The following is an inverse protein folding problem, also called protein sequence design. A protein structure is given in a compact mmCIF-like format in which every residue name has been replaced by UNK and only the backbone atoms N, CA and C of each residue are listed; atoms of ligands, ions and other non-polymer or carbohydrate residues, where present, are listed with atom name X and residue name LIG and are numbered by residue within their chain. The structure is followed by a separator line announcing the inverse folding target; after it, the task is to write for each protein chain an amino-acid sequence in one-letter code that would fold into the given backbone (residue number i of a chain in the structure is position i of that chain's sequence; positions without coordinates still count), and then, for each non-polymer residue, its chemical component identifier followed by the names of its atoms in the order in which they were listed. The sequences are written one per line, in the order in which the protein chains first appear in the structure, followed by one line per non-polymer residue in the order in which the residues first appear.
data_IF_703406736614
#
_entry.id   IF_703406736614
#
_cell.length_a   1.000
_cell.length_b   1.000
_cell.length_c   1.000
_cell.angle_alpha   90.00
_cell.angle_beta   90.00
_cell.angle_gamma   90.00
#
_symmetry.space_group_name_H-M   'P 1'
#
loop_
_entity.id
_entity.type
_entity.pdbx_description
1 polymer ?
#
# COMPACT_ATOMS: atom_id res chain seq x y z
N UNK A 1 -7.64 -1.96 -4.00
CA UNK A 1 -7.63 -1.92 -5.65
C UNK A 1 -7.87 -3.28 -6.13
N UNK A 2 -7.84 -4.93 -4.98
CA UNK A 2 -7.99 -5.85 -6.01
C UNK A 2 -9.05 -5.94 -6.35
N UNK A 3 -10.31 -5.23 -5.73
CA UNK A 3 -11.79 -4.97 -5.95
C UNK A 3 -11.89 -4.64 -7.47
N UNK A 4 -10.63 -3.80 -8.15
CA UNK A 4 -11.27 -3.05 -8.84
C UNK A 4 -10.03 -2.88 -10.18
N UNK A 5 -8.58 -3.25 -9.63
CA UNK A 5 -7.45 -3.27 -10.61
C UNK A 5 -6.62 -4.26 -10.37
N UNK A 6 -5.79 -4.98 -10.79
CA UNK A 6 -4.53 -5.32 -11.03
C UNK A 6 -4.16 -6.94 -9.88
N UNK A 7 -5.13 -7.28 -9.61
CA UNK A 7 -5.20 -8.71 -9.10
C UNK A 7 -6.58 -9.59 -10.26
N UNK A 8 -6.45 -9.77 -11.15
CA UNK A 8 -7.32 -10.39 -12.01
C UNK A 8 -9.17 -9.92 -11.88
N UNK A 9 -9.85 -10.52 -12.49
CA UNK A 9 -11.17 -9.70 -12.43
C UNK A 9 -11.95 -10.30 -11.26
N UNK A 10 -12.90 -9.16 -10.47
CA UNK A 10 -13.28 -9.09 -9.29
C UNK A 10 -14.55 -8.86 -10.06
N UNK A 11 -15.28 -9.42 -9.14
CA UNK A 11 -17.14 -9.17 -9.21
C UNK A 11 -18.10 -8.21 -8.45
N UNK A 12 -18.58 -7.22 -7.93
CA UNK A 12 -18.96 -6.43 -7.48
C UNK A 12 -19.73 -7.14 -5.89
N UNK A 13 -20.72 -8.12 -6.50
CA UNK A 13 -21.62 -8.24 -5.64
C UNK A 13 -20.94 -9.42 -4.42
N UNK A 14 -19.24 -10.14 -5.14
CA UNK A 14 -18.43 -10.68 -3.58
C UNK A 14 -17.61 -9.71 -3.44
N UNK A 15 -17.32 -8.19 -3.76
CA UNK A 15 -16.30 -7.14 -3.34
C UNK A 15 -17.31 -6.40 -1.64
N UNK A 16 -18.73 -6.71 -2.12
CA UNK A 16 -19.57 -5.83 -1.06
C UNK A 16 -20.20 -7.04 0.11
N UNK A 17 -20.06 -8.14 -0.37
CA UNK A 17 -20.09 -9.25 0.85
C UNK A 17 -18.71 -9.58 1.43
N UNK A 18 -17.47 -8.94 1.00
CA UNK A 18 -16.31 -8.97 1.43
C UNK A 18 -16.48 -7.66 2.68
N UNK A 19 -16.79 -6.83 1.92
CA UNK A 19 -17.14 -5.31 2.89
C UNK A 19 -17.97 -5.32 4.14
N UNK A 20 -19.05 -6.06 3.73
CA UNK A 20 -20.05 -6.66 4.79
C UNK A 20 -19.27 -7.16 5.99
N UNK A 21 -18.51 -8.07 5.82
CA UNK A 21 -17.30 -8.87 6.53
C UNK A 21 -16.47 -8.01 7.12
N UNK A 22 -16.05 -7.38 6.70
CA UNK A 22 -14.67 -6.23 7.21
C UNK A 22 -15.30 -5.57 8.22
N UNK A 23 -17.23 -5.50 8.02
CA UNK A 23 -17.66 -4.14 9.04
C UNK A 23 -18.04 -5.27 10.55
N UNK A 24 -17.83 -6.30 10.40
CA UNK A 24 -18.81 -7.74 11.36
C UNK A 24 -17.34 -7.43 11.94
N UNK A 25 -16.11 -7.60 11.89
CA UNK A 25 -15.10 -8.56 12.11
C UNK A 25 -14.60 -7.25 13.24
N UNK A 26 -15.30 -6.02 12.85
CA UNK A 26 -14.21 -4.74 13.45
C UNK A 26 -12.77 -4.37 12.66
N UNK A 27 -13.10 -4.65 11.04
CA UNK A 27 -12.00 -4.47 10.24
C UNK A 27 -12.21 -3.13 9.03
N UNK A 28 -11.93 -1.83 10.28
CA UNK A 28 -12.62 -0.35 9.81
C UNK A 28 -11.71 0.03 9.60
N UNK A 29 -10.87 0.12 8.94
CA UNK A 29 -9.48 0.97 8.22
C UNK A 29 -9.56 0.77 6.58
N UNK A 30 -10.43 1.41 6.15
CA UNK A 30 -10.55 0.76 4.62
C UNK A 30 -9.26 1.61 3.31
N UNK A 31 -8.77 1.16 3.02
CA UNK A 31 -7.81 2.19 1.97
C UNK A 31 -8.21 1.59 0.18
N UNK A 32 -8.64 3.09 -0.19
CA UNK A 32 -8.70 3.39 -1.71
C UNK A 32 -7.83 4.38 -2.39
N UNK A 33 -8.18 4.75 -3.46
CA UNK A 33 -7.39 5.33 -4.54
C UNK A 33 -8.64 6.01 -5.61
N UNK A 34 -8.27 7.14 -5.84
CA UNK A 34 -8.98 7.53 -7.52
C UNK A 34 -8.90 6.75 -8.73
N UNK A 35 -7.73 6.28 -8.92
CA UNK A 35 -6.64 5.18 -9.56
C UNK A 35 -7.19 3.98 -9.40
N UNK A 36 -7.94 3.55 -8.53
CA UNK A 36 -8.41 2.25 -8.45
C UNK A 36 -9.34 2.02 -9.49
N UNK A 37 -9.28 1.51 -10.60
CA UNK A 37 -10.04 0.90 -11.27
C UNK A 37 -11.08 2.38 -12.14
N UNK A 38 -10.21 3.54 -12.00
CA UNK A 38 -10.79 5.17 -12.52
C UNK A 38 -12.26 5.26 -11.84
N UNK A 39 -11.95 5.45 -10.13
CA UNK A 39 -13.05 5.90 -9.64
C UNK A 39 -13.65 4.96 -9.18
N UNK A 40 -13.93 3.51 -10.05
CA UNK A 40 -14.71 2.02 -9.60
C UNK A 40 -14.85 2.11 -8.18
N UNK A 41 -13.24 1.68 -7.38
CA UNK A 41 -13.12 1.43 -6.05
C UNK A 41 -14.08 2.33 -5.23
N UNK A 42 -13.67 3.62 -5.07
CA UNK A 42 -14.63 4.86 -4.52
C UNK A 42 -16.16 4.61 -4.83
N UNK A 43 -16.72 4.26 -5.94
CA UNK A 43 -17.82 4.30 -6.24
C UNK A 43 -18.61 2.75 -5.77
N UNK A 44 -17.58 2.08 -5.55
CA UNK A 44 -18.35 0.68 -5.09
C UNK A 44 -18.52 0.47 -3.28
N UNK A 45 -17.13 1.52 -2.56
CA UNK A 45 -17.55 1.46 -1.13
C UNK A 45 -18.43 2.61 -1.19
N UNK A 46 -18.88 3.62 -2.07
CA UNK A 46 -20.08 4.58 -1.93
C UNK A 46 -21.38 3.64 -1.73
N UNK A 47 -21.13 3.42 -2.76
CA UNK A 47 -23.03 2.12 -2.64
C UNK A 47 -23.15 0.72 -1.56
N UNK A 48 -21.49 0.49 -0.87
CA UNK A 48 -21.74 -0.32 0.18
C UNK A 48 -22.75 0.34 1.52
N UNK A 49 -22.21 1.89 1.30
CA UNK A 49 -22.46 2.85 2.78
C UNK A 49 -23.98 3.01 2.23
N UNK A 50 -23.78 3.11 1.25
CA UNK A 50 -26.40 3.34 1.03
C UNK A 50 -26.94 2.34 1.13
N UNK A 51 -25.99 1.01 1.06
CA UNK A 51 -26.83 -0.03 0.93
C UNK A 51 -26.87 -0.81 2.31
N UNK A 52 -25.94 -0.21 3.22
CA UNK A 52 -25.67 -0.21 4.54
C UNK A 52 -25.61 0.88 5.42
N UNK A 53 -26.68 1.48 5.87
CA UNK A 53 -26.88 2.78 6.56
C UNK A 53 -26.16 2.65 7.90
N UNK A 54 -25.35 3.42 8.63
CA UNK A 54 -25.00 3.23 9.77
C UNK A 54 -23.44 2.64 9.95
N UNK A 55 -22.95 2.28 8.68
CA UNK A 55 -21.18 1.81 8.52
C UNK A 55 -20.62 2.40 7.92
N UNK A 56 -20.86 3.76 7.30
CA UNK A 56 -19.98 4.93 6.93
C UNK A 56 -19.60 4.86 8.78
N UNK A 57 -20.04 5.79 9.63
CA UNK A 57 -19.68 5.71 10.75
C UNK A 57 -18.90 4.72 11.72
N UNK A 58 -18.80 3.54 11.24
CA UNK A 58 -17.79 2.42 11.51
C UNK A 58 -16.40 2.65 11.06
N UNK A 59 -16.49 3.46 9.92
CA UNK A 59 -15.51 2.77 8.97
C UNK A 59 -14.60 3.89 8.90
N UNK A 60 -13.20 4.02 8.88
CA UNK A 60 -12.23 4.77 9.19
C UNK A 60 -11.65 5.16 7.40
N UNK A 61 -12.33 5.99 6.40
CA UNK A 61 -11.73 5.27 5.40
C UNK A 61 -10.82 6.23 4.81
N UNK A 62 -10.23 5.97 3.26
CA UNK A 62 -8.58 6.96 3.21
C UNK A 62 -8.43 6.41 1.68
N UNK A 63 -8.19 7.75 1.21
CA UNK A 63 -8.16 7.76 -0.29
C UNK A 63 -7.05 8.39 -0.74
N UNK A 64 -7.02 8.51 -2.29
CA UNK A 64 -5.54 8.91 -3.04
C UNK A 64 -5.75 10.17 -4.24
N UNK A 65 -5.12 10.79 -3.77
CA UNK A 65 -5.16 11.77 -5.46
C UNK A 65 -3.88 11.68 -6.07
N UNK A 66 -3.84 13.07 -7.24
CA UNK A 66 -2.38 12.97 -7.60
C UNK A 66 -1.66 12.06 -8.88
N UNK A 67 -2.35 11.31 -9.14
CA UNK A 67 -2.17 10.47 -10.59
C UNK A 67 -3.74 10.61 -11.44
N UNK A 68 -3.48 11.10 -12.55
CA UNK A 68 -4.31 11.62 -13.34
C UNK A 68 -5.28 10.21 -13.61
N UNK A 69 -6.33 10.54 -14.47
CA UNK A 69 -7.41 9.38 -14.47
C UNK A 69 -8.25 9.94 -15.52
N UNK A 70 -8.32 9.00 -16.41
CA UNK A 70 -9.67 9.07 -17.84
C UNK A 70 -10.90 8.58 -17.48
N UNK A 71 -11.61 9.16 -16.27
CA UNK A 71 -12.83 8.67 -16.09
C UNK A 71 -13.78 7.85 -17.55
N UNK A 72 -13.94 8.63 -18.34
CA UNK A 72 -14.60 8.01 -19.36
C UNK A 72 -14.07 6.69 -20.04
N UNK A 73 -12.80 6.69 -20.23
CA UNK A 73 -12.03 5.57 -21.00
C UNK A 73 -12.07 4.41 -19.69
N UNK A 74 -12.04 4.45 -18.70
CA UNK A 74 -12.16 3.70 -17.25
C UNK A 74 -10.26 3.78 -17.34
N UNK A 75 -9.49 4.83 -17.69
CA UNK A 75 -8.38 4.40 -17.44
C UNK A 75 -7.37 4.82 -16.76
N UNK A 76 -6.19 5.14 -16.58
CA UNK A 76 -4.65 5.72 -15.90
C UNK A 76 -4.33 5.59 -16.38
N UNK A 77 -3.22 6.80 -16.90
CA UNK A 77 -2.14 7.10 -17.76
C UNK A 77 -0.72 7.29 -16.67
N UNK A 78 -0.98 7.13 -15.64
CA UNK A 78 -0.25 6.83 -14.57
C UNK A 78 0.75 8.24 -14.23
N UNK A 79 0.13 9.09 -15.21
CA UNK A 79 0.50 10.76 -15.23
C UNK A 79 0.44 11.22 -13.24
N UNK A 80 1.30 11.45 -12.93
CA UNK A 80 1.42 12.25 -11.38
C UNK A 80 0.79 13.82 -11.65
N UNK A 81 0.27 14.28 -11.18
CA UNK A 81 -0.12 15.88 -10.95
C UNK A 81 -0.33 16.00 -9.86
N UNK A 82 0.83 16.83 -9.00
CA UNK A 82 0.29 17.33 -7.74
C UNK A 82 0.00 19.12 -7.62
N UNK A 83 -0.67 19.13 -8.73
CA UNK A 83 -1.32 20.96 -8.72
C UNK A 83 -2.55 20.97 -7.94
N UNK A 84 -2.46 21.81 -7.28
CA UNK A 84 -3.34 22.44 -6.11
C UNK A 84 -5.23 22.76 -6.73
N UNK A 85 -4.82 22.79 -8.03
CA UNK A 85 -5.99 22.80 -9.20
C UNK A 85 -6.38 21.34 -8.99
N UNK A 86 -5.32 20.06 -9.32
CA UNK A 86 -6.08 18.73 -9.26
C UNK A 86 -6.59 18.11 -8.00
N UNK A 87 -5.91 18.99 -7.22
CA UNK A 87 -5.62 18.21 -5.50
C UNK A 87 -7.49 18.40 -5.45
N UNK A 88 -7.82 19.78 -5.58
CA UNK A 88 -8.76 20.12 -4.92
C UNK A 88 -10.20 19.59 -5.97
N UNK A 89 -10.18 19.61 -7.52
CA UNK A 89 -10.63 19.04 -8.06
C UNK A 89 -11.04 17.73 -8.05
N UNK A 90 -10.49 16.77 -7.47
CA UNK A 90 -10.33 15.35 -7.40
C UNK A 90 -10.48 15.03 -5.76
N UNK A 91 -10.25 15.93 -4.55
CA UNK A 91 -11.39 15.28 -3.38
C UNK A 91 -12.94 15.57 -3.83
N UNK A 92 -13.03 16.70 -4.51
CA UNK A 92 -14.88 16.75 -4.75
C UNK A 92 -14.95 15.46 -5.37
N UNK A 93 -14.46 14.93 -7.00
CA UNK A 93 -14.86 13.64 -7.07
C UNK A 93 -15.22 12.41 -6.28
N UNK A 94 -14.01 12.51 -4.97
CA UNK A 94 -13.84 11.26 -4.10
C UNK A 94 -14.96 11.77 -3.11
N UNK A 95 -15.39 12.55 -3.01
CA UNK A 95 -16.44 13.06 -1.51
C UNK A 95 -17.91 12.44 -2.77
N UNK A 96 -18.01 12.79 -3.87
CA UNK A 96 -19.37 12.18 -4.50
C UNK A 96 -19.62 10.62 -4.68
N UNK A 97 -18.12 10.41 -4.99
CA UNK A 97 -18.28 8.64 -5.07
C UNK A 97 -17.85 8.03 -4.15
N UNK A 98 -17.43 8.49 -2.46
CA UNK A 98 -18.06 7.79 -1.76
C UNK A 98 -19.30 7.99 -1.20
N UNK A 99 -19.40 9.14 -1.27
CA UNK A 99 -20.85 9.30 -0.46
C UNK A 99 -20.71 10.56 0.37
N UNK A 100 -19.72 10.68 0.99
CA UNK A 100 -19.09 11.20 2.27
C UNK A 100 -17.68 11.67 1.67
N UNK A 101 -17.02 12.97 2.40
CA UNK A 101 -15.94 13.23 3.26
C UNK A 101 -15.23 11.93 3.05
N UNK A 102 -13.69 11.56 2.89
CA UNK A 102 -12.50 10.42 3.47
C UNK A 102 -12.48 11.37 5.04
N UNK A 103 -12.08 10.06 5.95
CA UNK A 103 -11.11 10.41 7.10
C UNK A 103 -9.79 10.71 6.49
N UNK A 104 -9.02 10.21 5.76
CA UNK A 104 -7.56 10.38 5.35
C UNK A 104 -7.41 10.46 3.68
N UNK A 105 -6.75 11.54 3.58
CA UNK A 105 -6.66 12.26 1.87
C UNK A 105 -5.17 12.22 1.75
N UNK A 106 -4.37 11.06 0.36
CA UNK A 106 -3.38 11.14 0.57
C UNK A 106 -2.87 11.92 -1.07
N UNK A 107 -1.46 12.12 -1.19
CA UNK A 107 -0.64 11.84 -2.20
C UNK A 107 -0.86 10.85 -2.65
N UNK A 108 -1.01 10.28 -4.02
CA UNK A 108 -0.49 8.86 -3.70
C UNK A 108 0.91 8.77 -4.35
N UNK A 109 1.25 9.87 -5.15
CA UNK A 109 3.18 9.69 -5.68
C UNK A 109 3.14 11.79 -5.66
N UNK A 110 4.60 11.39 -5.66
CA UNK A 110 4.71 12.88 -5.63
C UNK A 110 5.54 12.99 -7.08
N UNK A 111 5.08 14.42 -7.73
CA UNK A 111 4.87 15.20 -8.78
C UNK A 111 6.67 15.49 -8.51
N UNK A 112 7.59 14.96 -9.15
CA UNK A 112 9.04 15.46 -9.76
C UNK A 112 8.44 16.77 -10.33
N UNK A 113 9.55 17.59 -10.15
CA UNK A 113 9.77 19.53 -10.76
C UNK A 113 8.66 20.44 -9.56
N UNK A 114 7.26 19.87 -9.65
CA UNK A 114 7.10 20.58 -8.17
C UNK A 114 6.40 21.29 -7.43
N UNK A 115 6.36 21.98 -6.60
CA UNK A 115 6.83 22.79 -5.50
C UNK A 115 5.83 22.23 -4.59
N UNK A 116 6.56 21.29 -3.52
CA UNK A 116 5.98 20.86 -2.41
C UNK A 116 5.33 21.56 -1.68
N UNK A 117 5.28 22.84 -1.47
CA UNK A 117 4.66 23.48 -0.54
C UNK A 117 3.24 23.70 -1.04
N UNK A 118 3.44 23.97 -2.58
CA UNK A 118 1.99 23.98 -2.77
C UNK A 118 1.05 23.09 -3.27
N UNK A 119 1.24 21.68 -2.97
CA UNK A 119 0.89 19.97 -2.88
C UNK A 119 0.57 20.20 -1.52
N UNK A 120 1.18 20.32 -0.30
CA UNK A 120 1.13 20.27 0.74
C UNK A 120 0.30 21.42 1.39
N UNK A 121 0.37 22.63 1.27
CA UNK A 121 -0.76 23.65 1.49
C UNK A 121 -2.04 23.15 0.93
N UNK A 122 -2.23 22.46 -0.38
CA UNK A 122 -3.30 22.11 -0.80
C UNK A 122 -4.07 21.58 -0.02
N UNK A 123 -3.08 19.80 0.49
CA UNK A 123 -3.98 19.29 0.80
C UNK A 123 -4.04 19.82 2.39
N UNK A 124 -3.30 21.01 3.28
CA UNK A 124 -3.74 21.41 4.59
C UNK A 124 -5.06 22.45 4.45
N UNK A 125 -5.14 22.97 3.74
CA UNK A 125 -6.33 24.04 2.98
C UNK A 125 -8.03 22.94 2.71
N UNK A 126 -7.79 21.51 2.51
CA UNK A 126 -8.95 20.31 2.34
C UNK A 126 -9.18 20.39 3.55
N UNK A 127 -8.09 19.97 4.39
CA UNK A 127 -8.06 19.53 6.20
C UNK A 127 -9.47 20.76 6.99
N UNK A 128 -8.90 21.90 6.44
CA UNK A 128 -8.80 23.17 7.12
C UNK A 128 -10.48 23.24 6.47
N UNK A 129 -11.24 23.13 5.63
CA UNK A 129 -12.18 23.01 5.08
C UNK A 129 -13.03 22.04 5.27
N UNK A 130 -12.52 21.19 6.02
CA UNK A 130 -13.68 19.55 6.79
C UNK A 130 -13.60 18.61 5.33
N UNK A 131 -12.91 19.43 4.15
CA UNK A 131 -12.81 17.85 3.12
C UNK A 131 -12.41 16.71 3.17
N UNK A 132 -11.49 16.72 4.53
CA UNK A 132 -11.12 15.44 4.89
C UNK A 132 -10.59 15.41 6.43
N UNK A 133 -10.38 14.99 7.14
CA UNK A 133 -9.71 15.30 8.63
C UNK A 133 -7.94 14.81 9.10
N UNK A 134 -7.58 14.30 8.19
CA UNK A 134 -6.22 13.79 7.90
C UNK A 134 -5.59 13.72 6.71
N UNK A 135 -4.25 14.28 6.72
CA UNK A 135 -3.14 14.33 5.02
C UNK A 135 -2.55 13.43 5.06
N UNK A 136 -1.94 12.56 4.26
CA UNK A 136 -1.08 11.65 4.12
C UNK A 136 -0.12 11.72 2.95
N UNK A 137 1.16 11.07 3.04
CA UNK A 137 2.06 10.88 1.53
C UNK A 137 2.06 9.29 1.35
N UNK A 138 2.20 8.97 0.32
CA UNK A 138 2.92 7.83 0.02
C UNK A 138 3.76 7.81 -1.36
N UNK A 139 4.82 6.87 -0.57
CA UNK A 139 6.25 6.73 -1.02
C UNK A 139 6.88 7.65 -1.28
N UNK A 140 7.35 8.01 -0.22
CA UNK A 140 8.16 9.40 -0.81
C UNK A 140 10.02 9.17 0.02
N UNK A 141 10.26 10.45 -0.29
CA UNK A 141 11.88 10.09 0.32
C UNK A 141 11.68 10.48 2.00
N UNK A 142 12.82 10.30 2.56
CA UNK A 142 12.89 10.95 3.88
C UNK A 142 13.30 12.23 3.83
N UNK A 143 13.48 12.99 2.94
CA UNK A 143 13.83 14.52 2.91
C UNK A 143 12.85 14.81 2.51
N UNK A 144 11.77 14.19 1.56
CA UNK A 144 10.39 15.01 1.18
C UNK A 144 9.79 14.77 2.54
N UNK A 145 9.61 13.90 3.37
CA UNK A 145 8.58 13.42 4.87
C UNK A 145 9.34 14.54 5.73
N UNK A 146 10.36 15.09 6.05
CA UNK A 146 10.66 16.17 6.63
C UNK A 146 10.39 17.79 5.73
N UNK A 147 10.74 17.59 4.76
CA UNK A 147 9.95 18.80 3.98
C UNK A 147 8.51 19.35 4.20
N UNK A 148 7.85 18.10 3.99
CA UNK A 148 6.47 18.18 3.78
C UNK A 148 5.72 18.77 5.42
N UNK A 149 6.37 18.07 6.29
CA UNK A 149 6.09 18.10 7.57
C UNK A 149 6.35 19.55 8.46
N UNK A 150 6.97 20.14 7.57
CA UNK A 150 7.41 21.33 7.57
C UNK A 150 6.25 22.75 7.33
N UNK A 151 5.70 22.27 6.41
CA UNK A 151 4.79 23.00 5.92
C UNK A 151 3.43 23.03 6.34
N UNK A 152 3.04 21.92 6.56
CA UNK A 152 1.91 21.23 7.63
C UNK A 152 2.29 19.71 7.84
N UNK A 153 2.15 19.72 9.35
CA UNK A 153 1.84 18.25 9.92
C UNK A 153 1.23 16.84 8.61
N UNK A 154 2.03 16.37 8.02
CA UNK A 154 1.49 15.05 8.07
C UNK A 154 1.26 13.65 8.84
N UNK A 155 -0.35 13.34 8.77
CA UNK A 155 -0.37 12.59 9.85
C UNK A 155 -0.17 11.24 9.52
N UNK A 156 -0.08 10.22 8.06
CA UNK A 156 0.25 9.36 7.69
C UNK A 156 1.17 9.30 6.29
N UNK A 157 1.91 8.37 6.77
CA UNK A 157 2.69 7.60 5.34
C UNK A 157 2.98 6.44 4.88
N UNK A 158 2.22 5.96 3.68
CA UNK A 158 1.85 4.62 3.36
C UNK A 158 3.13 4.48 2.32
N UNK A 159 3.60 3.40 2.84
CA UNK A 159 4.58 2.37 1.97
C UNK A 159 4.84 0.99 1.78
N UNK A 160 5.12 0.83 0.92
CA UNK A 160 5.42 -0.75 1.14
C UNK A 160 6.32 -1.38 2.18
N UNK A 161 5.53 -2.18 2.91
CA UNK A 161 6.41 -2.69 3.84
C UNK A 161 5.76 -3.92 4.37
N UNK A 162 6.74 -5.11 4.47
CA UNK A 162 6.95 -6.75 4.74
C UNK A 162 7.67 -7.26 4.98
N UNK A 163 8.10 -8.22 5.57
CA UNK A 163 8.86 -9.04 5.86
C UNK A 163 9.91 -9.59 4.07
N UNK A 164 8.81 -9.02 3.16
CA UNK A 164 9.78 -8.90 2.23
C UNK A 164 10.26 -7.92 1.50
N UNK A 165 10.15 -7.03 2.15
CA UNK A 165 10.83 -5.35 1.53
C UNK A 165 10.88 -4.63 3.02
N UNK A 166 12.04 -4.22 3.29
CA UNK A 166 12.28 -3.69 4.41
C UNK A 166 13.46 -2.49 3.83
N UNK A 167 13.53 -2.10 3.03
CA UNK A 167 14.65 -1.03 2.31
C UNK A 167 14.17 0.22 3.40
N UNK A 168 12.86 0.69 3.79
CA UNK A 168 12.34 1.73 4.32
C UNK A 168 13.52 1.87 5.97
N UNK A 169 13.89 1.29 6.26
CA UNK A 169 14.34 1.22 7.88
C UNK A 169 15.47 1.18 7.49
N UNK A 170 16.26 1.18 6.23
CA UNK A 170 18.03 1.29 5.83
C UNK A 170 17.76 2.91 5.57
N UNK A 171 17.17 3.34 5.06
CA UNK A 171 17.06 4.74 4.27
C UNK A 171 16.95 5.71 5.17
N UNK A 172 16.09 5.45 6.40
CA UNK A 172 15.26 6.23 7.68
C UNK A 172 14.22 6.55 7.91
N UNK A 173 13.43 6.60 6.46
CA UNK A 173 12.20 7.06 6.42
C UNK A 173 11.20 6.30 7.69
N UNK A 174 11.42 5.49 7.68
CA UNK A 174 10.54 4.67 9.17
C UNK A 174 11.13 5.48 10.59
N UNK A 175 12.44 5.94 10.77
CA UNK A 175 13.02 6.30 11.81
C UNK A 175 11.95 8.22 11.56
N UNK A 176 12.47 8.20 10.38
CA UNK A 176 11.81 9.50 10.26
C UNK A 176 10.48 10.05 10.59
N UNK A 177 9.48 9.07 10.09
CA UNK A 177 8.00 9.11 9.79
C UNK A 177 7.57 8.69 11.75
N UNK A 178 8.72 8.20 12.38
CA UNK A 178 8.70 8.01 14.14
C UNK A 178 8.89 9.21 14.62
N UNK A 179 10.03 9.70 14.49
CA UNK A 179 10.63 11.27 15.25
C UNK A 179 9.44 12.40 14.37
N UNK A 180 8.46 12.16 13.51
CA UNK A 180 7.71 13.14 13.14
C UNK A 180 6.50 13.15 13.85
N UNK A 181 6.13 11.99 14.32
CA UNK A 181 4.93 11.92 15.07
C UNK A 181 3.78 11.41 13.50
N UNK A 182 4.73 10.38 12.82
CA UNK A 182 3.76 10.09 11.21
C UNK A 182 3.44 8.89 11.74
N UNK A 183 2.00 8.20 11.32
CA UNK A 183 1.61 7.12 11.19
C UNK A 183 2.21 6.46 9.90
N UNK A 184 3.27 5.11 9.99
CA UNK A 184 3.07 4.22 9.03
C UNK A 184 2.35 3.19 8.80
N UNK A 185 1.75 3.31 7.30
CA UNK A 185 0.41 2.20 6.79
C UNK A 185 1.09 1.72 6.01
N UNK A 186 1.40 0.50 5.89
CA UNK A 186 1.91 -0.86 5.19
C UNK A 186 1.35 -1.47 4.20
N UNK A 187 1.48 -0.64 3.13
CA UNK A 187 0.61 -1.38 1.67
C UNK A 187 1.63 -3.31 1.34
N UNK A 188 1.16 -3.50 0.67
CA UNK A 188 1.18 -4.89 0.29
C UNK A 188 2.40 -6.09 1.51
N UNK A 189 1.73 -6.33 2.86
CA UNK A 189 2.00 -6.43 3.89
C UNK A 189 2.33 -7.88 3.35
N UNK A 190 1.97 -8.52 2.52
CA UNK A 190 1.64 -9.83 2.40
C UNK A 190 2.89 -10.32 0.89
N UNK A 191 3.94 -9.16 0.99
CA UNK A 191 4.91 -9.26 -0.19
C UNK A 191 4.02 -9.56 -1.56
N UNK A 192 2.75 -8.85 -1.38
CA UNK A 192 1.56 -9.13 -3.26
C UNK A 192 1.44 -10.36 -3.24
N UNK A 193 1.31 -10.93 -1.94
CA UNK A 193 0.50 -12.58 -1.87
C UNK A 193 1.92 -13.40 -2.10
N UNK A 194 2.75 -13.28 -1.98
CA UNK A 194 4.34 -14.23 -2.00
C UNK A 194 4.03 -15.14 -0.58
N UNK A 195 4.21 -14.17 0.19
CA UNK A 195 4.14 -15.04 1.79
C UNK A 195 3.25 -15.64 2.34
N UNK A 196 2.12 -15.74 1.82
CA UNK A 196 1.06 -16.56 2.06
C UNK A 196 1.33 -18.07 1.65
N UNK A 197 1.96 -18.30 0.45
CA UNK A 197 2.87 -19.65 0.25
C UNK A 197 1.65 -20.05 -0.90
N UNK A 198 0.84 -19.31 -1.46
CA UNK A 198 -0.48 -19.80 -2.47
C UNK A 198 0.05 -19.54 -3.99
N UNK A 199 1.44 -18.73 -4.06
CA UNK A 199 1.96 -18.06 -5.11
C UNK A 199 3.17 -19.46 -4.96
N UNK A 200 3.42 -20.52 -5.98
CA UNK A 200 4.53 -21.55 -6.50
C UNK A 200 5.13 -21.48 -7.85
N UNK A 201 4.48 -20.71 -9.26
CA UNK A 201 5.07 -20.41 -10.02
C UNK A 201 4.01 -19.15 -10.46
N UNK A 202 4.53 -18.87 -11.87
CA UNK A 202 4.10 -17.97 -12.82
C UNK A 202 2.74 -17.94 -13.44
N UNK A 203 2.61 -19.20 -13.72
CA UNK A 203 1.44 -19.92 -13.88
C UNK A 203 -0.13 -19.44 -12.79
N UNK A 204 0.25 -19.55 -11.97
CA UNK A 204 -0.74 -19.36 -10.53
C UNK A 204 -1.37 -17.98 -10.66
N UNK A 205 -0.87 -17.07 -11.70
CA UNK A 205 -1.19 -16.06 -12.01
C UNK A 205 -2.39 -15.92 -13.00
N UNK A 206 -3.41 -15.20 -12.85
CA UNK A 206 -4.59 -15.10 -14.13
C UNK A 206 -4.13 -13.71 -14.94
N UNK A 207 -4.59 -14.01 -16.13
CA UNK A 207 -5.05 -12.66 -17.02
C UNK A 207 -5.30 -11.65 -16.34
N UNK A 208 -4.38 -10.85 -16.92
CA UNK A 208 -4.19 -9.19 -15.93
C UNK A 208 -4.15 -9.09 -14.68
N UNK A 209 -3.29 -10.13 -14.16
CA UNK A 209 -2.58 -10.20 -12.85
C UNK A 209 -0.96 -9.24 -12.97
N UNK A 210 -0.93 -7.79 -12.89
CA UNK A 210 0.38 -7.16 -12.69
C UNK A 210 1.61 -7.84 -12.36
N UNK A 211 1.60 -8.90 -11.37
CA UNK A 211 2.80 -9.74 -10.57
C UNK A 211 3.12 -10.58 -12.26
N UNK A 212 2.59 -11.12 -12.75
CA UNK A 212 3.06 -11.06 -14.06
C UNK A 212 4.37 -10.24 -15.31
N UNK A 213 4.55 -8.98 -14.64
CA UNK A 213 5.34 -7.84 -15.25
C UNK A 213 6.12 -7.50 -14.50
N UNK A 214 6.25 -7.77 -13.09
CA UNK A 214 7.28 -7.34 -12.20
C UNK A 214 8.55 -8.22 -11.46
N UNK A 215 9.32 -8.01 -12.22
CA UNK A 215 11.38 -8.57 -11.87
C UNK A 215 10.98 -9.65 -10.77
N UNK A 216 10.65 -9.57 -9.31
CA UNK A 216 10.44 -10.49 -8.82
C UNK A 216 9.74 -11.53 -8.80
N UNK A 217 8.35 -11.26 -9.65
CA UNK A 217 7.64 -13.02 -10.00
C UNK A 217 8.04 -13.83 -11.20
N UNK A 218 9.28 -12.87 -11.86
CA UNK A 218 9.69 -13.70 -13.20
C UNK A 218 9.86 -15.44 -12.66
N UNK A 219 10.34 -15.99 -13.70
CA UNK A 219 10.63 -17.74 -13.78
C UNK A 219 11.95 -17.47 -12.81
N UNK A 220 13.15 -17.12 -13.41
CA UNK A 220 14.32 -16.91 -13.24
C UNK A 220 14.41 -16.91 -11.70
N UNK A 221 13.91 -15.56 -10.94
CA UNK A 221 13.85 -15.18 -9.06
C UNK A 221 12.77 -16.12 -8.76
N UNK A 222 11.62 -16.02 -9.25
CA UNK A 222 10.84 -16.90 -8.17
C UNK A 222 10.89 -17.84 -7.91
N UNK A 223 12.22 -19.02 -8.29
CA UNK A 223 12.82 -20.39 -7.67
C UNK A 223 13.56 -19.88 -6.41
N UNK A 224 14.35 -18.69 -6.79
CA UNK A 224 14.75 -18.30 -5.40
C UNK A 224 14.53 -18.02 -4.43
N UNK A 225 13.47 -17.00 -4.46
CA UNK A 225 12.30 -16.13 -4.00
C UNK A 225 11.40 -17.36 -2.53
N UNK A 226 11.14 -18.03 -3.67
CA UNK A 226 10.39 -19.10 -3.03
C UNK A 226 11.24 -20.04 -1.77
N UNK A 227 12.13 -20.38 -1.69
CA UNK A 227 13.08 -20.53 -0.48
C UNK A 227 13.19 -19.53 0.42
N UNK A 228 12.62 -18.20 0.61
CA UNK A 228 12.54 -17.41 1.36
C UNK A 228 11.39 -18.06 2.12
N UNK A 229 10.57 -17.95 1.33
CA UNK A 229 9.41 -18.31 1.73
C UNK A 229 9.05 -19.71 2.30
N UNK A 230 9.75 -20.82 2.06
CA UNK A 230 9.50 -21.87 2.48
C UNK A 230 9.96 -21.84 4.08
N UNK A 231 10.74 -21.15 4.51
CA UNK A 231 11.34 -21.10 5.39
C UNK A 231 9.92 -20.14 6.70
N UNK A 232 9.85 -19.07 5.58
CA UNK A 232 9.16 -18.44 6.50
C UNK A 232 7.88 -19.11 6.99
N UNK A 233 7.43 -20.20 5.95
CA UNK A 233 6.09 -21.29 6.10
C UNK A 233 6.48 -22.31 7.99
N UNK A 234 7.92 -22.42 7.93
CA UNK A 234 8.19 -23.34 8.97
C UNK A 234 7.93 -22.20 10.06
N UNK A 235 8.34 -21.23 10.15
CA UNK A 235 8.36 -20.25 11.02
C UNK A 235 6.94 -19.71 11.80
N UNK A 236 5.69 -19.96 10.76
CA UNK A 236 4.56 -19.92 10.97
C UNK A 236 3.61 -21.04 11.34
N UNK A 237 4.74 -22.27 11.22
CA UNK A 237 4.24 -23.50 11.41
C UNK A 237 4.33 -24.03 12.77
N UNK A 238 5.53 -23.37 13.52
CA UNK A 238 5.87 -23.74 14.68
C UNK A 238 5.39 -22.45 15.32
N UNK A 239 4.68 -21.48 14.81
CA UNK A 239 3.91 -20.48 15.69
C UNK A 239 2.74 -20.99 15.86
N UNK A 240 2.56 -21.78 15.42
CA UNK A 240 0.50 -22.20 15.06
C UNK A 240 -0.28 -21.15 14.65
N UNK A 241 0.20 -20.57 13.60
CA UNK A 241 -0.50 -19.52 12.59
C UNK A 241 -0.44 -19.89 10.93
N UNK A 242 -0.89 -19.28 10.33
CA UNK A 242 -0.75 -18.65 8.73
C UNK A 242 0.65 -18.33 8.32
N UNK A 243 1.11 -18.51 7.18
CA UNK A 243 2.90 -17.77 7.00
C UNK A 243 1.72 -15.73 6.79
N UNK A 244 0.49 -15.50 6.30
CA UNK A 244 -0.23 -14.78 6.17
C UNK A 244 -0.43 -13.98 7.43
N UNK A 245 -0.67 -14.28 8.27
CA UNK A 245 -1.22 -14.14 9.54
C UNK A 245 0.14 -13.76 10.39
N UNK A 246 1.44 -14.62 10.36
CA UNK A 246 2.62 -13.90 10.78
C UNK A 246 3.32 -13.11 10.09
N UNK A 247 3.31 -12.99 8.63
CA UNK A 247 3.79 -11.49 7.85
C UNK A 247 2.76 -10.54 8.46
N UNK A 248 1.73 -10.76 8.70
CA UNK A 248 0.85 -8.96 9.08
C UNK A 248 1.37 -8.97 11.33
N UNK A 249 1.41 -10.14 11.49
CA UNK A 249 1.55 -10.05 12.97
C UNK A 249 2.87 -9.41 13.17
N UNK A 250 4.19 -9.53 12.10
CA UNK A 250 5.47 -8.68 11.88
C UNK A 250 5.55 -7.44 11.58
N UNK A 251 4.64 -7.04 10.70
CA UNK A 251 4.60 -5.69 9.96
C UNK A 251 3.38 -4.81 11.60
N UNK A 252 2.96 -5.41 12.25
CA UNK A 252 1.87 -4.77 13.51
C UNK A 252 2.99 -4.65 14.52
N UNK A 253 3.86 -5.50 15.09
CA UNK A 253 4.95 -5.61 15.70
C UNK A 253 6.27 -4.55 15.26
N UNK A 254 6.45 -4.41 14.42
CA UNK A 254 7.21 -3.04 13.43
C UNK A 254 6.46 -1.59 14.31
N UNK A 255 5.46 -1.48 14.61
CA UNK A 255 4.28 -0.15 14.86
C UNK A 255 3.94 0.83 13.17
N UNK A 256 3.75 -0.20 12.59
CA UNK A 256 2.64 -0.46 11.09
C UNK A 256 1.82 -1.15 11.01
N UNK A 257 0.89 -0.07 10.51
CA UNK A 257 -0.82 -0.41 10.57
C UNK A 257 -0.79 -1.32 8.84
N UNK A 258 -1.16 -2.52 9.04
CA UNK A 258 -1.27 -3.13 7.92
C UNK A 258 -2.30 -3.41 6.60
N UNK A 259 -2.15 -2.95 5.50
CA UNK A 259 -3.43 -2.94 4.77
C UNK A 259 -3.25 -3.96 4.02
N UNK A 260 -3.76 -5.39 4.13
CA UNK A 260 -3.56 -6.50 3.10
C UNK A 260 -4.81 -6.32 2.29
N UNK A 261 -4.94 -6.08 0.84
CA UNK A 261 -5.84 -6.50 0.47
C UNK A 261 -6.06 -7.93 0.14
N UNK A 262 -8.05 -7.58 -0.46
CA UNK A 262 -7.93 -9.17 -0.27
C UNK A 262 -9.46 -9.39 -1.21
N UNK A 263 -10.25 -10.13 -1.91
CA UNK A 263 -11.16 -10.41 -2.17
C UNK A 263 -12.22 -10.71 -1.82
N UNK A 264 -11.68 -11.82 -0.82
CA UNK A 264 -12.24 -13.33 0.00
C UNK A 264 -12.53 -12.68 0.97
N UNK A 265 -13.56 -12.78 1.49
CA UNK A 265 -14.34 -12.68 3.00
C UNK A 265 -13.39 -13.71 4.31
N UNK A 266 -12.82 -14.44 3.27
CA UNK A 266 -12.49 -16.12 4.20
C UNK A 266 -11.55 -15.51 4.32
N UNK A 267 -10.56 -14.88 3.37
CA UNK A 267 -9.04 -14.59 3.37
C UNK A 267 -9.20 -12.94 4.16
N UNK A 268 -10.25 -12.36 4.10
CA UNK A 268 -10.46 -11.13 4.99
C UNK A 268 -10.20 -11.85 6.60
N UNK A 269 -11.07 -12.77 7.04
CA UNK A 269 -11.42 -13.26 8.02
C UNK A 269 -9.84 -13.48 8.40
N UNK A 270 -9.21 -14.58 7.53
CA UNK A 270 -7.49 -14.82 7.85
C UNK A 270 -6.84 -14.11 8.34
N UNK A 271 -6.58 -13.01 7.40
CA UNK A 271 -5.73 -11.92 7.60
C UNK A 271 -6.44 -10.68 8.76
N UNK A 272 -7.73 -10.95 9.08
CA UNK A 272 -7.58 -10.10 10.81
C UNK A 272 -7.52 -10.59 11.91
N UNK A 273 -7.44 -12.26 11.77
CA UNK A 273 -7.04 -12.77 13.23
C UNK A 273 -5.46 -12.85 13.06
N UNK A 274 -4.76 -12.06 12.31
CA UNK A 274 -3.27 -11.80 12.54
C UNK A 274 -3.01 -11.04 13.79
N UNK A 275 -4.17 -10.14 13.93
CA UNK A 275 -4.09 -9.28 15.49
C UNK A 275 -4.27 -9.93 16.94
N UNK A 276 -4.50 -11.71 16.44
CA UNK A 276 -4.35 -12.32 17.81
C UNK A 276 -3.05 -12.96 18.01
N UNK A 277 -1.92 -12.70 17.22
CA UNK A 277 -0.71 -13.53 16.94
C UNK A 277 0.03 -12.50 17.36
N UNK A 278 0.54 -13.35 19.10
CA UNK A 278 1.51 -12.42 19.45
C UNK A 278 3.18 -12.93 19.45
N UNK A 279 3.79 -11.83 18.96
CA UNK A 279 5.01 -12.38 18.57
C UNK A 279 6.18 -12.06 20.15
N UNK A 280 7.22 -12.92 20.29
CA UNK A 280 8.00 -12.69 21.52
C UNK A 280 9.61 -12.23 20.76
N UNK A 281 10.31 -11.57 21.74
CA UNK A 281 11.44 -10.79 21.11
C UNK A 281 12.23 -11.81 20.25
N UNK A 282 12.19 -12.97 20.77
CA UNK A 282 12.96 -14.21 20.40
C UNK A 282 12.54 -14.46 18.78
N UNK A 283 11.31 -14.62 18.64
CA UNK A 283 10.80 -14.63 17.17
C UNK A 283 10.37 -13.28 16.10
N UNK A 284 10.41 -12.26 16.87
CA UNK A 284 11.21 -10.80 16.20
C UNK A 284 12.66 -11.33 15.72
N UNK A 285 13.93 -11.46 16.82
CA UNK A 285 14.63 -11.96 16.02
C UNK A 285 15.26 -12.62 14.72
N UNK A 286 14.55 -13.95 15.09
CA UNK A 286 14.53 -15.61 14.46
C UNK A 286 13.84 -14.82 13.15
N UNK A 287 12.45 -14.41 12.78
CA UNK A 287 12.37 -13.44 11.86
C UNK A 287 13.03 -12.30 11.00
N UNK A 288 13.90 -11.43 11.80
CA UNK A 288 14.48 -10.74 11.41
C UNK A 288 15.80 -10.99 10.81
N UNK A 289 16.54 -11.98 11.51
CA UNK A 289 17.35 -12.78 10.46
C UNK A 289 17.30 -13.15 9.52
N UNK A 290 16.09 -13.93 9.42
CA UNK A 290 15.42 -14.70 8.05
C UNK A 290 15.42 -13.42 6.85
N UNK A 291 14.78 -12.27 7.22
CA UNK A 291 14.61 -11.21 6.33
C UNK A 291 15.70 -10.63 5.82
N UNK A 292 16.81 -10.69 7.06
CA UNK A 292 18.04 -9.94 6.49
C UNK A 292 19.04 -10.98 5.50
N UNK A 293 19.09 -11.73 6.01
CA UNK A 293 19.75 -13.08 5.03
C UNK A 293 19.07 -13.29 3.27
N UNK A 294 17.73 -12.77 3.45
CA UNK A 294 16.60 -13.41 2.60
C UNK A 294 17.17 -13.19 1.04
N UNK A 295 17.17 -11.69 0.94
CA UNK A 295 17.31 -10.62 0.12
C UNK A 295 16.62 -10.76 -1.53
N UNK A 296 15.52 -10.61 -1.38
CA UNK A 296 14.70 -10.91 -2.65
C UNK A 296 15.57 -10.65 -3.80
N UNK A 297 15.03 -11.47 -4.92
CA UNK A 297 16.34 -11.42 -5.72
C UNK A 297 15.00 -10.41 -7.20
N UNK A 298 15.36 -9.19 -7.37
CA UNK A 298 14.85 -8.76 -8.81
C UNK A 298 14.09 -7.29 -8.50
N UNK A 299 13.62 -6.37 -9.44
CA UNK A 299 12.64 -5.27 -9.03
C UNK A 299 11.35 -5.32 -8.37
N UNK A 300 10.54 -4.82 -7.47
CA UNK A 300 9.45 -4.96 -7.11
C UNK A 300 8.60 -4.25 -7.92
N UNK A 301 9.06 -3.51 -8.77
CA UNK A 301 7.89 -2.72 -9.83
C UNK A 301 8.58 -3.00 -11.33
N UNK A 302 7.67 -3.03 -12.50
CA UNK A 302 8.02 -2.70 -13.57
C UNK A 302 8.49 -1.20 -13.76
N UNK A 303 9.49 -1.15 -14.14
CA UNK A 303 9.64 0.17 -14.86
C UNK A 303 8.62 1.06 -15.76
N UNK A 304 7.77 1.77 -15.32
CA UNK A 304 6.64 2.42 -15.62
C UNK A 304 6.92 3.83 -15.25
N UNK A 305 8.22 4.33 -14.84
CA UNK A 305 8.49 5.21 -14.77
C UNK A 305 10.04 5.53 -15.18
N UNK A 306 10.96 6.98 -15.53
CA UNK A 306 11.90 7.17 -16.17
C UNK A 306 12.86 6.82 -15.12
N UNK A 307 13.89 6.44 -14.76
CA UNK A 307 14.98 6.09 -14.12
C UNK A 307 15.29 6.73 -13.20
N UNK A 308 15.53 8.05 -13.78
CA UNK A 308 15.44 9.53 -13.31
C UNK A 308 14.57 9.52 -11.79
N UNK A 309 13.20 9.27 -12.13
CA UNK A 309 11.94 9.97 -11.09
C UNK A 309 12.01 9.33 -10.33
N UNK A 310 12.74 7.85 -10.09
CA UNK A 310 12.55 7.25 -9.09
C UNK A 310 13.91 7.35 -8.41
N UNK A 311 14.97 7.99 -8.79
CA UNK A 311 16.04 8.08 -7.81
C UNK A 311 15.56 9.18 -7.04
N UNK A 312 15.14 10.15 -7.19
CA UNK A 312 14.01 11.48 -6.35
C UNK A 312 13.81 11.27 -5.40
N UNK A 313 12.98 9.77 -5.46
CA UNK A 313 12.37 9.37 -4.37
C UNK A 313 12.48 8.30 -3.33
N UNK A 314 14.05 7.68 -4.36
CA UNK A 314 14.58 6.71 -3.72
C UNK A 314 16.19 6.99 -3.21
N UNK A 315 16.75 8.43 -3.11
CA UNK A 315 17.76 8.21 -2.70
C UNK A 315 18.74 7.53 -1.60
N UNK A 316 19.68 6.70 -1.66
CA UNK A 316 19.93 6.24 -1.13
C UNK A 316 20.69 5.04 -1.58
N UNK A 317 20.91 3.60 -2.72
CA UNK A 317 21.38 2.88 -3.14
C UNK A 317 22.75 3.17 -4.00
N UNK A 318 24.15 3.11 -3.49
CA UNK A 318 25.01 3.42 -4.22
C UNK A 318 24.92 2.27 -5.23
N UNK A 319 24.98 2.66 -6.10
CA UNK A 319 25.47 1.64 -7.26
C UNK A 319 26.94 1.53 -7.26
N UNK A 320 27.67 0.47 -6.63
CA UNK A 320 28.87 -0.18 -6.41
C UNK A 320 28.69 -0.77 -7.59
N UNK A 321 29.58 -0.30 -9.14
CA UNK A 321 30.43 -0.68 -10.06
C UNK A 321 29.77 -1.74 -10.76
N UNK A 322 29.35 -1.45 -11.86
CA UNK A 322 29.91 -2.46 -13.29
C UNK A 322 30.84 -1.30 -13.99
N UNK A 323 32.28 -1.62 -13.70
CA UNK A 323 33.17 -1.34 -14.50
C UNK A 323 33.33 -1.66 -16.06
N UNK A 324 33.39 -0.63 -16.79
CA UNK A 324 33.53 -1.09 -18.58
C UNK A 324 34.80 -2.21 -18.45
N UNK A 325 35.25 -3.47 -18.90
CA UNK A 325 35.89 -3.73 -19.75
C UNK A 325 36.00 -3.51 -21.47
N UNK A 326 36.29 -3.22 -21.48
CA UNK A 326 36.84 -3.04 -23.18
C UNK A 326 37.61 -4.37 -24.06
#
# INVERSE_FOLDING_TARGET
MGFSMGYGPAKDEESLETLARAVELGCTFWDSAVVYGAGHNESLIGRFFEENPGSRERVFIASKCGIECDFEAKKTDMKVNNSEAHIKEYIEGTIERLGSAPDLYYLHRIEPGRSLDESINALSDLKKAGKCRYIGLSECSTETLRKACKVAHIDALQIEYSPWFTDHEQNGLIDAAKELGVSVIAYSPLGKGILTGTVSSTSDFQEGDVRKSIPRFSEENLSTNMRIVREFQKLAEKKGCTSGQLALAWVIAQGAIPIPGTKSAERLTENFGASNVNLSEKELTEIRKLVEDAKPQGNRFVFFLPERQWQQTHVGIATTGMATRQ
#
